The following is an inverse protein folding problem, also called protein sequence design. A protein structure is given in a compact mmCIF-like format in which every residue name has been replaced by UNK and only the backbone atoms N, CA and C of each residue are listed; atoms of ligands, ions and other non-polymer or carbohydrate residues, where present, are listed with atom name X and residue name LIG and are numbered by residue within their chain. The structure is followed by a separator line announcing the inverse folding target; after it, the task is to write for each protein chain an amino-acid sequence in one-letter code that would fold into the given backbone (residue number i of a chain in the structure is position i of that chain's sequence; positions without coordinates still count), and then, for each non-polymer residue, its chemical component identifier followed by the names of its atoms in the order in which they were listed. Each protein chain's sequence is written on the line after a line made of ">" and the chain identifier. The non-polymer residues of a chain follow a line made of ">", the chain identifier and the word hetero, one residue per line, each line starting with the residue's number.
data_IF_687719999879
#
_entry.id   IF_687719999879
#
_cell.length_a   1.000
_cell.length_b   1.000
_cell.length_c   1.000
_cell.angle_alpha   90.00
_cell.angle_beta   90.00
_cell.angle_gamma   90.00
#
_symmetry.space_group_name_H-M   'P 1'
#
loop_
_entity.id
_entity.type
_entity.pdbx_description
1 polymer ?
#
# COMPACT_ATOMS: atom_id res chain seq x y z
N UNK A 1 -30.78 12.42 -7.99
CA UNK A 1 -31.09 13.53 -9.30
C UNK A 1 -29.19 13.50 -9.67
N UNK A 2 -28.68 13.51 -10.63
CA UNK A 2 -27.63 13.37 -11.21
C UNK A 2 -27.52 14.90 -12.08
N UNK A 3 -27.28 16.12 -10.80
CA UNK A 3 -26.83 17.37 -11.41
C UNK A 3 -25.33 17.35 -11.90
N UNK A 4 -25.68 17.06 -13.32
CA UNK A 4 -24.49 17.54 -14.83
C UNK A 4 -24.33 18.95 -14.58
N UNK A 5 -23.69 19.11 -13.60
CA UNK A 5 -23.01 20.75 -13.20
C UNK A 5 -22.00 20.51 -15.00
N UNK A 6 -22.28 21.04 -15.53
CA UNK A 6 -21.04 21.73 -17.02
C UNK A 6 -21.18 22.53 -16.67
N UNK A 7 -19.60 23.11 -15.62
CA UNK A 7 -19.38 24.23 -15.56
C UNK A 7 -18.63 24.75 -16.93
N UNK A 8 -19.09 25.56 -17.48
CA UNK A 8 -18.25 26.17 -18.72
C UNK A 8 -18.04 27.63 -17.62
N UNK A 9 -17.08 27.42 -16.82
CA UNK A 9 -16.51 28.52 -15.97
C UNK A 9 -15.69 28.92 -16.96
N UNK A 10 -15.22 28.93 -17.88
CA UNK A 10 -13.87 29.29 -18.44
C UNK A 10 -14.09 30.09 -19.87
N UNK A 11 -14.18 31.33 -19.97
CA UNK A 11 -13.97 31.71 -21.70
C UNK A 11 -13.22 31.32 -22.68
N UNK A 12 -13.77 30.77 -23.90
CA UNK A 12 -13.58 29.99 -25.07
C UNK A 12 -12.17 29.18 -24.98
N UNK A 13 -11.88 28.75 -25.12
CA UNK A 13 -10.27 27.48 -25.05
C UNK A 13 -9.48 28.19 -25.92
N UNK A 14 -9.74 29.48 -26.38
CA UNK A 14 -8.21 30.12 -27.26
C UNK A 14 -7.61 31.25 -26.35
N UNK A 15 -8.00 31.00 -25.16
CA UNK A 15 -7.23 32.78 -24.01
C UNK A 15 -6.98 31.98 -22.92
N UNK A 16 -6.94 30.97 -22.33
CA UNK A 16 -6.35 30.13 -21.05
C UNK A 16 -5.28 30.13 -21.27
N UNK A 17 -4.36 30.89 -19.80
CA UNK A 17 -3.49 30.71 -19.12
C UNK A 17 -2.27 29.64 -18.47
N UNK A 18 -1.28 29.46 -19.22
CA UNK A 18 -1.21 28.33 -18.60
C UNK A 18 -1.83 27.65 -17.18
N UNK A 19 -1.68 28.56 -16.16
CA UNK A 19 -2.41 28.12 -14.87
C UNK A 19 -3.84 27.89 -14.89
N UNK A 20 -4.65 28.22 -15.75
CA UNK A 20 -5.99 27.93 -15.89
C UNK A 20 -6.06 26.46 -16.71
N UNK A 21 -5.02 26.32 -17.48
CA UNK A 21 -4.85 24.56 -18.28
C UNK A 21 -4.64 23.67 -17.51
N UNK A 22 -3.68 24.14 -16.45
CA UNK A 22 -3.06 23.32 -15.52
C UNK A 22 -4.26 22.96 -14.53
N UNK A 23 -4.95 24.09 -14.02
CA UNK A 23 -6.31 23.81 -12.95
C UNK A 23 -6.95 22.65 -13.65
N UNK A 24 -7.60 23.14 -15.03
CA UNK A 24 -8.83 22.05 -15.66
C UNK A 24 -7.99 21.06 -15.93
N UNK A 25 -7.12 20.25 -15.88
CA UNK A 25 -6.34 19.42 -15.80
C UNK A 25 -6.71 18.09 -14.86
N UNK A 26 -6.75 18.99 -13.22
CA UNK A 26 -6.55 18.46 -12.48
C UNK A 26 -8.02 18.78 -11.62
N UNK A 27 -8.68 18.95 -12.19
CA UNK A 27 -10.37 19.10 -11.79
C UNK A 27 -10.59 17.82 -12.58
N UNK A 28 -10.45 17.45 -14.16
CA UNK A 28 -10.57 16.08 -14.87
C UNK A 28 -9.72 14.74 -14.33
N UNK A 29 -8.85 14.97 -13.58
CA UNK A 29 -7.93 14.05 -12.99
C UNK A 29 -8.68 13.74 -11.36
N UNK A 30 -9.22 14.98 -11.43
CA UNK A 30 -10.19 14.46 -9.21
C UNK A 30 -10.99 13.73 -9.65
N UNK A 31 -12.13 14.04 -10.90
CA UNK A 31 -13.48 13.67 -11.05
C UNK A 31 -12.80 12.05 -11.49
N UNK A 32 -12.17 11.69 -12.62
CA UNK A 32 -11.67 10.22 -13.13
C UNK A 32 -10.84 9.82 -11.57
N UNK A 33 -10.29 10.22 -10.56
CA UNK A 33 -10.18 9.62 -9.42
C UNK A 33 -11.26 9.25 -8.48
N UNK A 34 -12.41 10.08 -8.15
CA UNK A 34 -13.60 9.64 -7.65
C UNK A 34 -14.32 8.68 -8.33
N UNK A 35 -14.20 8.45 -9.65
CA UNK A 35 -15.09 7.37 -10.14
C UNK A 35 -14.24 6.47 -9.83
N UNK A 36 -13.22 5.94 -10.02
CA UNK A 36 -12.22 5.33 -9.54
C UNK A 36 -12.11 4.45 -8.13
N UNK A 37 -11.98 5.61 -7.57
CA UNK A 37 -12.66 5.57 -5.80
C UNK A 37 -14.25 4.27 -5.69
N UNK A 38 -14.83 5.37 -6.26
CA UNK A 38 -16.29 4.39 -6.04
C UNK A 38 -16.14 2.83 -6.88
N UNK A 39 -15.56 2.61 -8.03
CA UNK A 39 -15.30 1.52 -8.43
C UNK A 39 -14.40 0.37 -7.76
N UNK A 40 -13.25 0.75 -7.08
CA UNK A 40 -12.33 -0.03 -6.09
C UNK A 40 -13.37 -0.32 -4.88
N UNK A 41 -14.35 1.12 -4.22
CA UNK A 41 -14.76 0.64 -3.30
C UNK A 41 -15.96 -0.31 -3.37
N UNK A 42 -16.81 -0.10 -4.47
CA UNK A 42 -17.84 -1.40 -4.99
C UNK A 42 -17.43 -2.51 -4.99
N UNK A 43 -16.47 -2.58 -5.72
CA UNK A 43 -15.29 -4.31 -5.84
C UNK A 43 -14.84 -4.88 -4.94
N UNK A 44 -14.56 -4.11 -4.19
CA UNK A 44 -13.61 -4.73 -2.62
C UNK A 44 -14.52 -5.93 -2.27
N UNK A 45 -15.45 -6.10 -1.89
CA UNK A 45 -16.29 -7.18 -1.53
C UNK A 45 -16.30 -8.25 -2.66
N UNK A 46 -16.16 -7.65 -4.12
CA UNK A 46 -16.29 -9.24 -4.33
C UNK A 46 -15.26 -9.82 -4.82
N UNK A 47 -13.86 -8.76 -4.83
CA UNK A 47 -12.44 -9.46 -5.11
C UNK A 47 -12.74 -10.08 -3.82
N UNK A 48 -12.90 -9.38 -2.46
CA UNK A 48 -12.69 -10.04 -1.18
C UNK A 48 -13.37 -11.65 -1.60
N UNK A 49 -13.95 -12.14 -1.90
CA UNK A 49 -15.06 -13.17 -1.90
C UNK A 49 -14.81 -14.37 -2.69
N UNK A 50 -13.86 -13.84 -4.47
CA UNK A 50 -13.24 -14.27 -5.34
C UNK A 50 -11.97 -14.70 -4.53
N UNK A 51 -10.95 -14.12 -3.98
CA UNK A 51 -9.97 -14.46 -3.14
C UNK A 51 -10.83 -15.77 -2.15
N UNK A 52 -11.49 -15.73 -1.58
CA UNK A 52 -11.97 -16.57 -0.46
C UNK A 52 -12.14 -18.00 -1.44
N UNK A 53 -12.42 -17.30 -2.07
CA UNK A 53 -13.44 -18.96 -3.53
C UNK A 53 -12.24 -19.79 -3.78
N UNK A 54 -11.22 -18.52 -4.39
CA UNK A 54 -9.98 -19.59 -5.57
C UNK A 54 -8.98 -19.58 -4.74
N UNK A 55 -8.29 -18.59 -4.25
CA UNK A 55 -7.06 -18.92 -3.08
C UNK A 55 -6.92 -19.39 -2.06
N UNK A 56 -7.57 -19.30 -1.11
CA UNK A 56 -8.02 -20.14 -0.03
C UNK A 56 -7.56 -21.44 -0.12
N UNK A 57 -8.68 -22.30 -0.54
CA UNK A 57 -8.56 -23.77 -0.83
C UNK A 57 -7.45 -24.18 -1.23
N UNK A 58 -6.52 -23.47 -1.64
CA UNK A 58 -5.46 -23.96 -2.27
C UNK A 58 -4.34 -23.73 -1.52
N UNK A 59 -4.53 -22.58 -1.03
CA UNK A 59 -3.51 -21.85 0.28
C UNK A 59 -3.54 -23.17 1.48
N UNK A 60 -4.60 -23.37 1.63
CA UNK A 60 -4.84 -24.59 2.56
C UNK A 60 -4.23 -26.06 1.89
N UNK A 61 -4.52 -26.55 0.93
CA UNK A 61 -3.90 -27.37 0.66
C UNK A 61 -2.21 -27.58 0.61
N UNK A 62 -1.96 -26.34 -0.13
CA UNK A 62 -0.29 -26.10 0.09
C UNK A 62 0.77 -26.08 1.48
N UNK A 63 -0.51 -25.63 2.52
CA UNK A 63 0.41 -25.80 3.95
C UNK A 63 0.10 -27.05 4.74
N UNK A 64 -1.40 -27.79 4.38
CA UNK A 64 -1.53 -29.29 4.76
C UNK A 64 0.17 -30.14 4.49
N UNK A 65 0.14 -29.90 2.52
CA UNK A 65 1.45 -30.72 2.05
C UNK A 65 2.70 -30.49 2.86
N UNK A 66 3.04 -29.05 3.16
CA UNK A 66 3.99 -28.67 3.58
C UNK A 66 4.14 -29.19 4.98
N UNK A 67 3.31 -28.58 5.65
CA UNK A 67 3.12 -29.91 6.92
C UNK A 67 3.47 -31.00 7.14
N UNK A 68 2.98 -31.64 6.31
CA UNK A 68 3.14 -33.32 5.90
C UNK A 68 4.64 -33.39 5.81
N UNK A 69 5.30 -32.61 4.78
CA UNK A 69 6.70 -32.82 4.12
C UNK A 69 7.54 -32.48 5.80
N UNK A 70 7.24 -31.40 6.74
CA UNK A 70 7.92 -31.03 7.54
C UNK A 70 8.08 -32.12 8.73
N UNK A 71 6.84 -32.73 8.76
CA UNK A 71 6.79 -34.08 9.96
C UNK A 71 7.27 -35.38 9.17
N UNK A 72 7.61 -35.95 7.96
CA UNK A 72 8.36 -36.47 8.11
C UNK A 72 9.51 -36.38 7.64
N UNK A 73 10.31 -35.17 6.99
CA UNK A 73 11.40 -34.80 7.10
C UNK A 73 11.86 -35.05 8.93
N UNK A 74 11.11 -33.93 9.93
CA UNK A 74 11.54 -34.28 11.29
C UNK A 74 11.54 -36.00 12.28
N UNK A 75 10.62 -36.78 11.47
CA UNK A 75 10.70 -38.13 11.53
C UNK A 75 11.75 -38.76 10.81
N UNK A 76 12.01 -38.57 9.83
CA UNK A 76 13.75 -39.31 9.48
C UNK A 76 14.70 -39.31 9.86
N UNK A 77 14.97 -37.56 10.21
CA UNK A 77 15.86 -36.93 10.94
C UNK A 77 16.13 -37.48 12.44
N UNK A 78 15.40 -38.25 12.83
CA UNK A 78 15.06 -38.42 14.34
C UNK A 78 15.59 -40.68 14.21
N UNK A 79 15.26 -40.90 12.81
CA UNK A 79 15.59 -42.62 13.20
C UNK A 79 16.57 -43.11 12.25
N UNK A 80 17.15 -42.19 11.38
CA UNK A 80 18.29 -42.74 10.53
C UNK A 80 19.30 -41.68 10.15
N UNK A 81 20.36 -42.58 10.41
CA UNK A 81 21.66 -41.95 9.92
C UNK A 81 22.16 -40.99 8.54
N UNK A 82 22.11 -39.85 8.86
CA UNK A 82 22.39 -39.22 7.22
C UNK A 82 23.97 -38.80 7.15
N UNK A 83 23.86 -38.52 6.40
CA UNK A 83 25.89 -37.52 6.00
C UNK A 83 25.42 -36.68 6.12
N UNK A 84 26.64 -35.75 6.46
CA UNK A 84 26.79 -34.17 7.08
C UNK A 84 26.60 -33.29 6.50
N UNK A 85 26.43 -33.74 4.77
CA UNK A 85 25.90 -33.24 4.13
C UNK A 85 24.97 -32.81 3.68
N UNK A 86 23.77 -34.11 3.45
CA UNK A 86 22.26 -34.31 3.56
C UNK A 86 21.69 -34.07 5.14
N UNK A 87 22.47 -33.69 6.19
CA UNK A 87 21.88 -33.18 7.63
C UNK A 87 21.42 -31.53 7.35
N UNK A 88 22.50 -31.14 6.54
CA UNK A 88 22.45 -29.66 5.85
C UNK A 88 21.38 -29.28 5.90
N UNK A 89 21.64 -30.21 4.70
CA UNK A 89 20.36 -29.74 3.58
C UNK A 89 18.83 -29.90 4.02
N UNK A 90 18.74 -31.42 4.78
CA UNK A 90 17.16 -30.88 5.76
C UNK A 90 17.49 -30.31 6.72
N UNK A 91 18.19 -30.12 7.69
CA UNK A 91 18.13 -29.17 8.57
C UNK A 91 17.99 -27.19 8.09
N UNK A 92 18.00 -27.38 6.83
CA UNK A 92 17.86 -26.01 5.91
C UNK A 92 16.50 -25.88 5.36
N UNK A 93 16.17 -26.97 4.93
CA UNK A 93 14.55 -27.16 4.71
C UNK A 93 13.73 -26.94 5.68
N UNK A 94 13.90 -27.51 6.47
CA UNK A 94 12.89 -27.58 8.18
C UNK A 94 12.87 -26.48 8.70
N UNK A 95 13.86 -25.65 8.97
CA UNK A 95 14.33 -24.09 9.85
C UNK A 95 12.98 -23.87 8.62
N UNK A 96 12.85 -23.92 7.12
CA UNK A 96 12.70 -22.98 6.57
C UNK A 96 11.15 -23.06 6.38
N UNK A 97 10.61 -24.58 6.32
CA UNK A 97 9.76 -24.66 6.39
C UNK A 97 8.46 -24.69 7.53
N UNK A 98 9.12 -24.65 9.26
CA UNK A 98 8.77 -24.34 10.39
C UNK A 98 8.53 -22.86 10.28
N UNK A 99 9.50 -22.04 10.22
CA UNK A 99 9.54 -20.23 9.91
C UNK A 99 8.35 -20.43 8.86
N UNK A 100 7.85 -21.03 7.82
CA UNK A 100 6.44 -20.62 6.98
C UNK A 100 5.74 -20.94 7.70
N UNK A 101 5.53 -22.45 8.44
CA UNK A 101 4.26 -22.45 8.67
C UNK A 101 3.52 -22.03 9.99
N UNK A 102 4.90 -21.12 10.83
CA UNK A 102 4.45 -21.17 12.06
C UNK A 102 3.33 -19.54 11.97
N UNK A 103 3.21 -19.17 10.52
CA UNK A 103 2.35 -17.87 10.16
C UNK A 103 1.51 -18.54 9.60
N UNK A 104 1.19 -19.31 9.46
CA UNK A 104 -0.13 -20.36 8.72
C UNK A 104 -1.74 -20.28 9.68
N UNK A 105 -2.04 -19.45 8.85
CA UNK A 105 -3.48 -19.01 9.23
C UNK A 105 -4.71 -20.43 8.55
N UNK A 106 -3.84 -21.64 8.70
CA UNK A 106 -4.38 -22.76 8.26
C UNK A 106 -4.25 -24.26 8.56
N UNK A 107 -3.41 -24.08 9.21
CA UNK A 107 -3.09 -25.38 10.37
C UNK A 107 -3.59 -25.06 11.61
N UNK A 108 -3.96 -26.55 12.12
CA UNK A 108 -5.16 -26.86 13.21
C UNK A 108 -3.58 -26.68 14.22
N UNK A 109 -4.63 -26.54 15.46
CA UNK A 109 -3.73 -26.21 16.86
C UNK A 109 -2.43 -26.97 17.09
N UNK A 110 -3.12 -28.49 16.84
CA UNK A 110 -1.72 -29.30 17.56
C UNK A 110 -0.93 -29.43 16.09
N UNK A 111 -1.61 -28.83 14.88
CA UNK A 111 -0.28 -29.02 13.80
C UNK A 111 0.75 -27.42 14.21
N UNK A 112 -0.23 -26.64 15.14
CA UNK A 112 1.25 -25.61 14.74
C UNK A 112 1.72 -25.55 16.11
N UNK A 113 1.15 -26.20 16.82
CA UNK A 113 2.04 -26.95 17.99
C UNK A 113 3.34 -27.38 17.95
N UNK A 114 3.44 -28.76 16.89
CA UNK A 114 4.66 -29.34 16.13
C UNK A 114 5.39 -28.48 15.66
N UNK A 115 4.70 -27.81 14.73
CA UNK A 115 5.82 -26.60 13.90
C UNK A 115 6.27 -25.49 14.73
N UNK A 116 5.95 -25.17 15.64
CA UNK A 116 6.85 -23.79 16.78
C UNK A 116 7.55 -24.86 17.45
N UNK A 117 7.52 -26.09 18.03
CA UNK A 117 8.55 -26.97 18.22
C UNK A 117 9.62 -27.12 17.71
N UNK A 118 9.45 -27.58 16.44
CA UNK A 118 10.28 -27.68 15.65
C UNK A 118 11.22 -26.25 14.82
N UNK A 119 10.62 -25.10 15.16
CA UNK A 119 11.06 -23.63 14.61
C UNK A 119 11.75 -23.66 15.98
N UNK A 120 11.28 -23.44 17.23
CA UNK A 120 12.38 -23.33 18.42
C UNK A 120 13.57 -24.37 18.48
N UNK A 121 13.66 -25.08 18.00
CA UNK A 121 14.72 -25.80 18.03
C UNK A 121 15.63 -25.95 17.52
N UNK A 122 15.45 -25.65 16.00
CA UNK A 122 16.29 -25.18 14.90
C UNK A 122 16.54 -22.87 15.43
N UNK A 123 15.71 -22.63 16.18
CA UNK A 123 15.67 -21.11 16.78
C UNK A 123 17.00 -21.34 17.77
N UNK A 124 17.32 -21.80 18.60
CA UNK A 124 18.07 -22.64 19.31
C UNK A 124 19.51 -23.24 19.24
N UNK A 125 19.49 -23.96 18.31
CA UNK A 125 20.66 -24.37 17.57
C UNK A 125 21.77 -23.58 16.98
N UNK A 126 20.57 -22.35 16.14
CA UNK A 126 21.52 -21.29 15.36
C UNK A 126 21.85 -20.65 16.43
N UNK A 127 21.27 -19.73 17.50
CA UNK A 127 22.04 -19.06 18.43
C UNK A 127 23.10 -19.65 19.27
N UNK A 128 23.39 -20.96 19.07
CA UNK A 128 24.51 -21.60 19.52
C UNK A 128 25.86 -21.41 18.47
N UNK A 129 25.83 -21.75 17.66
CA UNK A 129 26.58 -21.82 16.72
C UNK A 129 26.75 -20.42 15.73
N UNK A 130 26.26 -18.98 16.47
CA UNK A 130 27.32 -17.36 16.55
C UNK A 130 27.42 -16.48 17.86
N UNK A 131 27.95 -17.56 18.61
CA UNK A 131 29.47 -16.96 19.28
C UNK A 131 30.21 -16.42 18.76
N UNK A 132 29.97 -14.86 18.69
CA UNK A 132 30.72 -14.15 18.45
C UNK A 132 32.29 -14.65 18.97
N UNK A 133 33.77 -15.10 18.17
CA UNK A 133 35.05 -15.00 18.84
C UNK A 133 35.38 -13.60 19.38
N UNK A 134 34.98 -13.34 20.50
CA UNK A 134 35.73 -12.06 21.17
C UNK A 134 37.06 -12.01 21.05
N UNK A 135 38.20 -11.75 20.45
CA UNK A 135 39.13 -11.48 20.83
C UNK A 135 39.93 -10.36 19.89
N UNK A 136 39.79 -9.51 21.10
CA UNK A 136 40.49 -8.14 21.13
C UNK A 136 40.62 -6.89 19.79
N UNK A 137 40.33 -6.14 20.90
CA UNK A 137 40.85 -5.09 21.14
C UNK A 137 40.01 -3.47 21.65
N UNK A 138 40.10 -3.15 22.37
CA UNK A 138 39.63 -1.88 22.86
C UNK A 138 40.79 -0.40 22.20
N UNK A 139 39.83 0.49 21.70
CA UNK A 139 40.28 1.74 22.03
C UNK A 139 39.18 2.89 21.90
N UNK A 140 39.22 3.72 23.04
CA UNK A 140 38.42 4.76 23.74
C UNK A 140 38.64 5.76 22.80
N UNK A 141 37.44 6.75 21.90
CA UNK A 141 37.54 8.37 22.03
C UNK A 141 35.94 8.33 21.48
N UNK A 142 35.80 9.36 22.25
CA UNK A 142 34.91 10.81 22.58
C UNK A 142 34.11 11.19 22.28
N UNK A 143 33.03 11.86 22.42
CA UNK A 143 32.39 12.92 22.14
C UNK A 143 33.08 14.05 21.47
N UNK A 144 32.45 14.43 20.41
CA UNK A 144 31.97 15.86 20.61
C UNK A 144 30.94 15.90 19.56
N UNK A 145 30.01 17.34 20.13
CA UNK A 145 28.58 18.24 20.13
C UNK A 145 29.30 19.06 19.28
N UNK A 146 28.40 19.29 17.64
CA UNK A 146 27.58 20.80 17.61
C UNK A 146 26.81 20.69 16.39
N UNK A 147 26.22 21.55 16.62
CA UNK A 147 25.32 21.79 15.68
C UNK A 147 25.39 22.56 14.64
N UNK A 148 24.46 23.02 13.81
CA UNK A 148 23.76 23.49 12.77
C UNK A 148 23.95 23.56 11.48
N UNK A 149 22.24 24.09 11.09
CA UNK A 149 22.40 24.72 9.88
C UNK A 149 22.15 24.13 8.56
N UNK A 150 21.06 23.90 8.17
CA UNK A 150 20.40 24.37 6.35
C UNK A 150 21.68 25.09 5.86
N UNK A 151 21.41 23.92 4.64
CA UNK A 151 21.12 24.45 3.20
C UNK A 151 20.52 23.57 1.99
N UNK A 152 19.94 23.90 1.16
CA UNK A 152 19.73 23.29 -0.27
C UNK A 152 20.20 23.46 -1.06
N UNK A 153 21.11 22.52 -1.60
CA UNK A 153 20.86 22.40 -3.23
C UNK A 153 21.01 20.99 -3.95
N UNK A 154 20.51 20.62 -4.57
CA UNK A 154 20.72 20.21 -5.96
C UNK A 154 21.61 20.06 -6.32
N UNK A 155 22.45 18.66 -6.58
CA UNK A 155 23.48 18.45 -7.67
C UNK A 155 23.38 16.47 -7.77
N UNK A 156 23.64 16.42 -9.03
CA UNK A 156 23.90 15.19 -9.44
C UNK A 156 25.49 15.25 -9.78
N UNK A 157 26.08 13.96 -8.70
CA UNK A 157 27.34 13.25 -9.16
C UNK A 157 27.39 12.03 -8.66
N UNK A 158 27.07 11.00 -9.69
CA UNK A 158 27.58 9.41 -9.08
C UNK A 158 28.83 9.56 -9.23
N UNK A 159 29.46 9.58 -8.04
CA UNK A 159 30.71 9.06 -7.60
C UNK A 159 30.62 7.81 -7.45
N UNK A 160 31.38 6.78 -8.07
CA UNK A 160 31.71 5.16 -8.16
C UNK A 160 32.04 5.21 -6.55
N UNK A 161 32.11 4.42 -5.77
CA UNK A 161 32.68 4.02 -4.45
C UNK A 161 32.67 2.32 -4.38
N UNK A 162 33.35 1.45 -4.46
CA UNK A 162 34.02 0.27 -4.10
C UNK A 162 33.11 -0.45 -3.69
N UNK A 163 32.84 -1.57 -4.22
CA UNK A 163 32.10 -2.70 -3.93
C UNK A 163 32.78 -3.11 -2.22
N UNK A 164 32.36 -2.95 -0.94
CA UNK A 164 32.75 -3.78 -0.06
C UNK A 164 31.25 -4.36 -0.16
N UNK A 165 31.23 -5.90 0.32
CA UNK A 165 30.05 -6.63 0.08
C UNK A 165 28.98 -6.24 1.88
N UNK A 166 28.80 -5.08 1.69
CA UNK A 166 27.42 -4.98 2.64
C UNK A 166 26.15 -5.30 2.74
N UNK A 167 25.73 -6.41 3.51
CA UNK A 167 24.50 -6.80 3.15
C UNK A 167 23.20 -6.43 2.75
N UNK A 168 22.82 -6.11 1.44
CA UNK A 168 22.47 -5.98 0.50
C UNK A 168 20.88 -6.12 0.76
N UNK A 169 20.19 -7.07 1.76
CA UNK A 169 19.15 -6.74 2.70
C UNK A 169 18.84 -5.98 3.23
N UNK A 170 20.03 -5.39 4.30
CA UNK A 170 19.57 -4.39 5.44
C UNK A 170 19.26 -3.09 4.62
N UNK A 171 20.12 -2.39 3.78
CA UNK A 171 20.38 -1.57 2.88
C UNK A 171 19.18 -1.64 1.79
N UNK A 172 18.52 -2.67 1.40
CA UNK A 172 17.07 -2.48 0.96
C UNK A 172 16.13 -2.27 1.94
N UNK A 173 16.27 -2.69 3.42
CA UNK A 173 15.12 -2.45 3.92
C UNK A 173 15.27 -1.02 4.73
N UNK A 174 16.50 -0.64 5.07
CA UNK A 174 16.22 0.71 5.15
C UNK A 174 15.91 1.52 4.21
N UNK A 175 16.31 1.69 3.08
CA UNK A 175 15.89 2.44 1.35
C UNK A 175 14.56 2.20 1.78
N UNK A 176 14.15 1.21 2.00
CA UNK A 176 12.41 0.52 1.96
C UNK A 176 11.81 2.07 2.89
N UNK A 177 12.10 1.68 4.30
CA UNK A 177 11.79 2.34 5.66
C UNK A 177 11.92 3.72 5.26
N UNK A 178 12.96 4.25 4.72
CA UNK A 178 13.42 5.86 4.34
C UNK A 178 12.24 6.25 3.56
N UNK A 179 12.20 5.57 2.12
CA UNK A 179 10.78 6.18 1.52
C UNK A 179 9.27 5.88 2.18
N UNK A 180 9.02 4.53 2.82
CA UNK A 180 7.80 4.91 3.35
C UNK A 180 7.34 6.05 4.64
N UNK A 181 8.62 6.28 5.28
CA UNK A 181 8.75 7.63 5.67
C UNK A 181 8.30 9.07 5.12
N UNK A 182 8.91 8.81 4.37
CA UNK A 182 8.89 10.00 3.15
C UNK A 182 7.35 10.07 2.41
N UNK A 183 7.16 9.07 2.18
CA UNK A 183 5.59 9.24 1.36
C UNK A 183 4.82 9.31 2.78
N UNK A 184 4.59 8.70 3.79
CA UNK A 184 4.47 9.37 4.95
C UNK A 184 3.52 10.79 5.57
N UNK A 185 5.10 11.29 5.62
CA UNK A 185 5.29 12.85 5.61
C UNK A 185 4.59 13.44 4.22
N UNK A 186 4.74 13.15 3.48
CA UNK A 186 3.77 14.42 2.12
C UNK A 186 2.60 13.66 2.37
N UNK A 187 1.67 12.18 3.00
CA UNK A 187 0.61 12.98 2.83
C UNK A 187 0.15 13.44 3.73
N UNK A 188 0.85 13.62 5.14
CA UNK A 188 0.11 14.39 6.27
C UNK A 188 0.56 15.57 5.77
N UNK A 189 1.33 16.11 5.06
CA UNK A 189 1.21 17.66 4.91
C UNK A 189 0.50 18.14 3.46
N UNK A 190 0.21 16.99 2.58
CA UNK A 190 -1.32 17.28 1.82
C UNK A 190 -2.50 17.27 2.84
N UNK A 191 -2.53 16.01 3.79
CA UNK A 191 -3.76 16.53 4.38
C UNK A 191 -4.43 17.17 5.40
N UNK A 192 -2.91 17.79 6.08
CA UNK A 192 -2.98 18.80 6.99
C UNK A 192 -3.27 20.15 5.67
N UNK A 193 -3.12 20.61 4.59
CA UNK A 193 -3.45 21.51 3.61
C UNK A 193 -4.95 20.93 3.32
N UNK A 194 -4.81 20.00 3.18
CA UNK A 194 -6.50 20.02 2.90
C UNK A 194 -7.80 20.56 3.72
N UNK A 195 -7.22 19.69 4.93
CA UNK A 195 -8.09 19.95 5.82
C UNK A 195 -8.09 21.98 6.05
N UNK A 196 -7.05 22.45 6.27
CA UNK A 196 -7.11 24.27 6.38
C UNK A 196 -7.66 24.15 5.63
N UNK A 197 -7.66 24.53 4.03
CA UNK A 197 -7.89 24.61 3.10
C UNK A 197 -10.00 24.25 2.87
N UNK A 198 -10.56 23.08 3.64
CA UNK A 198 -11.74 22.76 2.90
C UNK A 198 -12.02 23.66 4.25
N UNK A 199 -11.49 23.65 5.55
CA UNK A 199 -12.08 24.73 6.80
C UNK A 199 -11.83 25.77 6.09
N UNK A 200 -11.41 26.41 5.25
CA UNK A 200 -11.55 28.33 4.80
C UNK A 200 -12.59 28.20 3.54
N UNK A 201 -12.28 27.43 3.06
CA UNK A 201 -13.67 27.59 1.78
C UNK A 201 -14.78 27.15 2.42
N UNK A 202 -15.27 26.73 3.20
CA UNK A 202 -16.60 26.28 3.88
C UNK A 202 -16.98 27.24 4.52
N UNK A 203 -16.11 28.11 5.60
CA UNK A 203 -16.91 29.30 6.31
C UNK A 203 -16.83 30.26 4.96
N UNK A 204 -16.02 30.24 4.23
CA UNK A 204 -16.45 31.46 3.07
C UNK A 204 -17.74 31.52 2.90
N UNK A 205 -17.99 30.19 1.89
CA UNK A 205 -19.45 30.04 1.42
C UNK A 205 -20.40 30.10 2.41
N UNK A 206 -19.85 29.13 4.04
CA UNK A 206 -21.61 29.96 4.39
C UNK A 206 -21.64 31.44 4.79
N UNK A 207 -20.41 31.95 5.33
CA UNK A 207 -20.97 33.41 5.34
C UNK A 207 -21.49 33.86 4.16
N UNK A 208 -21.60 33.70 2.78
CA UNK A 208 -21.94 34.07 1.22
C UNK A 208 -23.65 33.25 1.77
N UNK A 209 -24.21 32.25 2.43
CA UNK A 209 -24.89 31.34 1.70
C UNK A 209 -26.41 31.59 3.31
N UNK A 210 -25.72 32.21 3.99
CA UNK A 210 -26.57 31.64 5.64
C UNK A 210 -27.52 32.68 5.36
N UNK A 211 -28.83 31.78 5.50
CA UNK A 211 -30.21 32.20 5.37
C UNK A 211 -30.79 33.50 6.70
N UNK A 212 -30.14 33.12 7.48
CA UNK A 212 -30.50 34.41 8.60
C UNK A 212 -30.19 36.12 7.33
N UNK A 213 -29.31 36.02 6.65
CA UNK A 213 -29.02 37.16 6.25
C UNK A 213 -30.20 37.91 5.06
N UNK A 214 -30.74 36.66 4.73
CA UNK A 214 -31.80 36.73 3.61
C UNK A 214 -33.08 36.95 4.33
N UNK A 215 -33.72 38.18 3.87
CA UNK A 215 -35.17 38.72 4.03
C UNK A 215 -36.65 37.86 3.30
N UNK A 216 -35.64 37.64 2.44
CA UNK A 216 -37.29 37.37 1.60
C UNK A 216 -37.03 35.05 2.31
N UNK A 217 -38.31 34.71 2.08
CA UNK A 217 -38.98 33.75 2.93
C UNK A 217 -38.26 32.67 1.38
N UNK A 218 -38.68 33.23 0.76
CA UNK A 218 -38.37 31.60 -0.62
C UNK A 218 -36.99 31.57 -0.77
N UNK A 219 -36.23 32.55 -0.87
CA UNK A 219 -34.63 32.58 -1.12
C UNK A 219 -34.21 32.24 0.20
N UNK A 220 -34.61 32.07 1.75
CA UNK A 220 -34.36 31.80 2.71
C UNK A 220 -34.32 29.80 2.14
N UNK A 221 -34.94 29.87 1.71
CA UNK A 221 -35.61 28.47 1.72
C UNK A 221 -34.39 27.54 0.75
N UNK A 222 -33.89 28.17 0.02
CA UNK A 222 -33.43 28.07 -1.35
C UNK A 222 -31.89 28.02 -0.43
N UNK A 223 -31.28 29.19 -0.08
CA UNK A 223 -30.19 28.81 1.01
C UNK A 223 -30.11 28.03 1.74
N UNK A 224 -31.16 27.64 2.81
CA UNK A 224 -31.14 26.79 3.81
C UNK A 224 -30.97 25.44 3.25
N UNK A 225 -31.54 24.91 1.59
CA UNK A 225 -30.92 23.72 1.21
C UNK A 225 -29.42 23.77 0.82
N UNK A 226 -29.56 24.52 0.20
CA UNK A 226 -28.06 24.76 -0.31
C UNK A 226 -27.05 24.77 0.85
N UNK A 227 -27.05 25.20 2.41
CA UNK A 227 -26.37 25.14 3.12
C UNK A 227 -26.12 23.52 3.47
N UNK A 228 -27.44 22.76 3.54
CA UNK A 228 -27.75 21.76 3.97
C UNK A 228 -26.45 20.69 2.61
N UNK A 229 -26.23 20.98 1.78
CA UNK A 229 -25.49 20.35 0.45
C UNK A 229 -23.91 20.88 1.05
N UNK A 230 -23.96 21.88 1.53
CA UNK A 230 -22.52 22.24 1.67
C UNK A 230 -21.94 21.59 2.84
N UNK A 231 -22.72 21.23 4.14
CA UNK A 231 -22.42 20.78 5.52
C UNK A 231 -22.36 19.40 4.59
N UNK A 232 -23.05 18.44 3.87
CA UNK A 232 -22.88 16.99 3.54
C UNK A 232 -21.53 16.96 2.50
N UNK A 233 -21.22 18.20 1.84
CA UNK A 233 -19.74 18.05 1.33
C UNK A 233 -18.61 18.44 2.28
N UNK A 234 -18.89 19.40 3.59
CA UNK A 234 -17.54 19.53 4.58
C UNK A 234 -17.41 18.27 4.55
N UNK A 235 -18.63 17.04 5.52
CA UNK A 235 -18.59 16.01 6.16
C UNK A 235 -18.02 14.86 5.49
N UNK A 236 -18.38 14.87 4.24
CA UNK A 236 -17.56 13.90 3.38
C UNK A 236 -16.21 15.02 2.59
N UNK A 237 -15.97 15.80 3.13
CA UNK A 237 -14.41 16.38 3.16
C UNK A 237 -13.90 16.33 1.45
N UNK A 238 -15.15 16.99 0.49
CA UNK A 238 -15.13 17.21 -0.72
C UNK A 238 -15.26 18.32 -0.72
N UNK A 239 -13.46 18.92 -0.93
CA UNK A 239 -13.24 20.24 -1.28
C UNK A 239 -13.31 20.84 -2.56
N UNK A 240 -13.11 19.58 -3.67
CA UNK A 240 -13.55 20.01 -4.80
C UNK A 240 -14.99 20.62 -5.19
N UNK A 241 -15.93 19.98 -4.12
CA UNK A 241 -16.97 20.58 -4.78
C UNK A 241 -17.26 21.76 -4.11
N UNK A 242 -17.07 21.98 -3.01
CA UNK A 242 -17.00 23.48 -2.21
C UNK A 242 -16.11 24.43 -2.83
N UNK A 243 -14.60 24.34 -3.36
CA UNK A 243 -14.26 24.98 -4.13
C UNK A 243 -15.30 25.70 -5.54
N UNK A 244 -15.89 24.47 -6.25
CA UNK A 244 -16.75 25.09 -7.35
C UNK A 244 -17.97 25.82 -7.20
N UNK A 245 -18.08 25.58 -5.43
CA UNK A 245 -19.71 26.19 -5.58
C UNK A 245 -19.12 27.26 -4.64
N UNK A 246 -18.18 27.66 -4.11
CA UNK A 246 -17.60 29.01 -3.78
C UNK A 246 -17.11 30.08 -5.43
N UNK A 247 -16.81 29.69 -6.09
CA UNK A 247 -16.74 30.12 -7.54
C UNK A 247 -17.86 30.31 -8.00
N UNK A 248 -19.04 29.47 -8.06
CA UNK A 248 -20.38 29.69 -8.77
C UNK A 248 -21.10 31.00 -7.73
N UNK A 249 -21.40 31.03 -6.60
CA UNK A 249 -21.49 32.03 -5.65
C UNK A 249 -20.53 33.21 -6.08
N UNK A 250 -19.34 33.43 -6.41
CA UNK A 250 -18.86 34.55 -6.48
C UNK A 250 -19.21 35.38 -7.83
N UNK A 251 -19.52 34.41 -8.55
CA UNK A 251 -19.44 34.35 -9.93
C UNK A 251 -21.27 35.11 -10.28
N UNK A 252 -22.27 34.78 -9.49
CA UNK A 252 -23.21 35.46 -9.30
C UNK A 252 -23.56 36.23 -8.63
N UNK A 253 -22.66 36.83 -7.84
CA UNK A 253 -23.30 38.20 -7.06
C UNK A 253 -22.14 39.42 -7.79
N UNK A 254 -21.32 39.19 -8.60
CA UNK A 254 -20.94 40.03 -9.21
C UNK A 254 -20.69 40.03 -10.60
N UNK A 255 -21.83 41.00 -11.45
CA UNK A 255 -22.09 40.71 -13.19
C UNK A 255 -21.24 40.92 -14.07
N UNK A 256 -20.21 41.01 -13.19
CA UNK A 256 -19.11 40.99 -14.34
C UNK A 256 -18.39 40.26 -13.63
N UNK A 257 -17.54 38.95 -14.43
CA UNK A 257 -16.35 37.71 -14.48
C UNK A 257 -15.38 38.66 -13.82
N UNK A 258 -14.69 38.77 -12.61
CA UNK A 258 -13.60 39.38 -11.75
C UNK A 258 -12.44 38.28 -12.02
N UNK A 259 -11.56 38.25 -13.15
CA UNK A 259 -10.76 36.96 -13.74
C UNK A 259 -10.45 36.97 -12.16
N UNK A 260 -10.11 35.78 -11.84
CA UNK A 260 -9.55 35.00 -10.82
C UNK A 260 -8.12 35.33 -10.86
N UNK A 261 -7.83 35.76 -9.13
CA UNK A 261 -6.28 36.36 -9.45
C UNK A 261 -5.31 35.35 -9.22
N UNK A 262 -4.32 35.75 -9.58
CA UNK A 262 -3.16 34.72 -9.31
C UNK A 262 -2.99 33.98 -8.50
N UNK A 263 -3.30 34.74 -7.46
CA UNK A 263 -3.30 34.14 -5.93
C UNK A 263 -4.36 33.39 -5.60
N UNK A 264 -5.52 33.60 -5.78
CA UNK A 264 -6.36 32.35 -5.79
C UNK A 264 -6.69 31.02 -6.72
N UNK A 265 -5.79 31.53 -7.76
CA UNK A 265 -5.22 30.33 -8.71
C UNK A 265 -4.44 29.26 -8.42
N UNK A 266 -4.11 30.31 -7.50
CA UNK A 266 -2.56 29.42 -7.43
C UNK A 266 -3.18 28.35 -5.94
N UNK A 267 -3.68 29.10 -5.10
CA UNK A 267 -4.23 28.29 -3.62
C UNK A 267 -5.54 27.24 -4.29
N UNK A 268 -6.37 27.14 -5.12
CA UNK A 268 -6.77 26.11 -5.89
C UNK A 268 -6.20 25.20 -6.18
N UNK A 269 -4.88 25.34 -7.02
CA UNK A 269 -4.24 24.37 -7.27
C UNK A 269 -3.37 23.87 -5.96
N UNK A 270 -2.96 24.15 -5.22
CA UNK A 270 -2.17 23.97 -3.99
C UNK A 270 -3.22 22.71 -3.37
N UNK A 271 -4.60 23.41 -3.37
CA UNK A 271 -6.11 22.76 -2.82
C UNK A 271 -6.30 21.61 -3.03
N UNK A 272 -6.24 21.47 -4.48
CA UNK A 272 -6.87 20.28 -5.35
C UNK A 272 -5.81 19.42 -5.79
N UNK A 273 -4.34 19.97 -5.65
CA UNK A 273 -3.29 19.10 -5.85
C UNK A 273 -3.16 17.62 -4.25
N UNK A 274 -3.67 18.57 -3.13
CA UNK A 274 -3.85 17.97 -2.25
C UNK A 274 -4.62 16.88 -2.24
N UNK A 275 -5.90 17.11 -2.34
CA UNK A 275 -7.09 16.06 -2.95
C UNK A 275 -6.97 15.17 -3.63
N UNK A 276 -6.46 15.37 -4.48
CA UNK A 276 -6.05 14.01 -5.88
C UNK A 276 -4.83 13.55 -5.05
N UNK A 277 -3.73 13.91 -4.06
CA UNK A 277 -3.04 13.05 -4.04
C UNK A 277 -3.60 12.16 -2.84
N UNK A 278 -4.79 12.61 -1.78
CA UNK A 278 -5.44 11.70 -0.97
C UNK A 278 -6.25 10.99 -1.45
N UNK A 279 -6.90 11.29 -2.60
CA UNK A 279 -7.63 10.63 -3.12
C UNK A 279 -6.88 8.88 -4.29
N UNK A 280 -5.80 9.43 -4.59
CA UNK A 280 -4.86 8.44 -5.08
C UNK A 280 -4.21 7.49 -4.20
N UNK A 281 -4.43 8.15 -3.08
CA UNK A 281 -3.81 7.24 -1.70
C UNK A 281 -4.83 6.59 -1.20
N UNK A 282 -6.19 7.23 -0.85
CA UNK A 282 -7.40 6.16 -0.85
C UNK A 282 -7.29 4.72 -1.78
N UNK A 283 -7.15 5.33 -3.17
CA UNK A 283 -6.94 3.87 -4.06
C UNK A 283 -6.13 3.19 -3.52
N UNK A 284 -5.15 3.44 -3.18
CA UNK A 284 -3.41 2.56 -2.96
C UNK A 284 -3.95 1.79 -2.29
N UNK A 285 -4.63 2.22 -0.77
CA UNK A 285 -5.17 1.97 0.20
C UNK A 285 -5.87 0.92 -0.01
N UNK A 286 -7.09 0.89 -0.61
CA UNK A 286 -7.75 -0.52 -1.21
C UNK A 286 -7.03 -1.32 -1.46
N UNK A 287 -6.16 -1.11 -2.73
CA UNK A 287 -5.25 -2.01 -3.66
C UNK A 287 -4.46 -2.77 -2.94
N UNK A 288 -4.03 -2.11 -1.84
CA UNK A 288 -2.70 -2.42 -0.46
C UNK A 288 -3.53 -3.40 0.32
N UNK A 289 -4.88 -3.27 0.71
CA UNK A 289 -5.66 -4.37 1.48
C UNK A 289 -5.81 -5.96 0.69
N UNK A 290 -5.34 -5.67 -0.35
CA UNK A 290 -5.61 -7.15 -1.27
C UNK A 290 -4.11 -8.13 -1.16
N UNK A 291 -4.25 -8.74 -0.02
CA UNK A 291 -3.08 -9.40 0.31
C UNK A 291 -3.01 -11.00 -0.26
N UNK A 292 -3.19 -11.34 -1.16
CA UNK A 292 -3.05 -12.59 -2.22
C UNK A 292 -1.69 -12.55 -2.53
N UNK A 293 -0.85 -11.60 -3.13
CA UNK A 293 0.23 -11.83 -3.44
C UNK A 293 1.34 -10.97 -2.96
N UNK A 294 2.55 -11.39 -2.31
CA UNK A 294 3.80 -10.33 -2.33
C UNK A 294 4.20 -10.20 -3.72
N UNK A 295 3.82 -10.15 -4.52
CA UNK A 295 4.14 -9.17 -6.00
C UNK A 295 3.74 -7.86 -6.03
N UNK A 296 4.45 -7.02 -6.54
CA UNK A 296 4.24 -5.30 -6.46
C UNK A 296 2.92 -4.96 -7.91
N UNK A 297 2.05 -4.47 -7.24
CA UNK A 297 1.28 -4.52 -7.55
C UNK A 297 1.24 -3.24 -8.97
N UNK A 298 0.98 -3.20 -9.86
CA UNK A 298 0.66 -2.50 -11.21
C UNK A 298 -0.20 -0.94 -10.58
N UNK A 299 0.71 -0.04 -10.57
CA UNK A 299 0.15 1.06 -10.71
C UNK A 299 -1.00 1.71 -11.56
N UNK A 300 -1.05 1.29 -12.27
CA UNK A 300 -2.39 1.38 -13.52
C UNK A 300 -3.61 0.23 -13.52
N UNK A 301 -2.77 -0.40 -12.27
CA UNK A 301 -4.15 -1.69 -11.78
C UNK A 301 -5.62 -1.11 -12.12
N UNK A 302 -6.76 -1.84 -13.29
CA UNK A 302 -7.84 -1.90 -13.61
C UNK A 302 -9.07 -2.94 -12.35
N UNK A 303 -9.69 -2.79 -11.88
CA UNK A 303 -10.74 -3.76 -10.88
C UNK A 303 -10.53 -5.05 -12.15
N UNK A 304 -10.65 -5.03 -13.17
CA UNK A 304 -10.80 -6.37 -14.03
C UNK A 304 -9.64 -7.11 -14.64
N UNK A 305 -8.62 -6.26 -13.82
CA UNK A 305 -7.17 -7.35 -13.92
C UNK A 305 -6.70 -7.59 -12.85
N UNK A 306 -7.32 -7.52 -11.99
CA UNK A 306 -7.21 -7.88 -10.45
C UNK A 306 -7.78 -9.56 -10.61
N UNK A 307 -9.11 -9.99 -11.13
CA UNK A 307 -9.30 -10.85 -11.33
C UNK A 307 -8.60 -11.89 -12.32
N UNK A 308 -8.02 -11.39 -13.15
CA UNK A 308 -6.93 -12.24 -14.28
C UNK A 308 -5.50 -12.49 -13.59
N UNK A 309 -5.11 -11.76 -12.68
CA UNK A 309 -3.96 -12.36 -11.86
C UNK A 309 -4.31 -12.51 -10.74
N UNK A 310 -5.53 -12.71 -10.07
CA UNK A 310 -5.69 -13.54 -9.23
C UNK A 310 -6.10 -15.12 -9.71
N UNK A 311 -6.28 -15.06 -10.68
CA UNK A 311 -6.75 -16.65 -12.23
C UNK A 311 -5.45 -17.11 -12.37
N UNK A 312 -4.49 -16.32 -12.54
CA UNK A 312 -2.74 -16.36 -13.25
C UNK A 312 -2.12 -16.98 -11.74
N UNK A 313 -2.65 -16.36 -10.45
CA UNK A 313 -1.71 -17.24 -9.57
C UNK A 313 -2.35 -18.48 -9.31
N UNK A 314 -3.84 -18.69 -9.08
CA UNK A 314 -4.66 -19.32 -8.41
C UNK A 314 -3.95 -21.13 -9.63
N UNK A 315 -3.61 -20.57 -11.02
CA UNK A 315 -2.89 -21.61 -12.06
C UNK A 315 -1.30 -22.00 -11.34
N UNK A 316 -0.82 -21.13 -11.28
CA UNK A 316 0.87 -21.31 -10.57
C UNK A 316 0.43 -22.31 -9.17
N UNK A 317 -0.08 -21.32 -8.19
CA UNK A 317 -0.26 -22.24 -7.18
C UNK A 317 -0.41 -23.34 -7.05
N UNK A 318 -1.69 -24.05 -7.89
CA UNK A 318 -2.14 -25.36 -8.12
C UNK A 318 -0.38 -26.13 -8.98
N UNK A 319 -0.37 -25.79 -9.79
CA UNK A 319 1.17 -26.53 -10.02
C UNK A 319 1.75 -26.32 -8.83
N UNK A 320 2.34 -25.77 -8.17
CA UNK A 320 3.30 -25.99 -7.18
C UNK A 320 3.03 -26.88 -6.27
N UNK A 321 1.32 -26.80 -5.88
CA UNK A 321 1.05 -28.18 -4.76
C UNK A 321 0.91 -29.47 -5.38
N UNK A 322 0.63 -29.64 -6.84
CA UNK A 322 1.42 -30.75 -7.66
C UNK A 322 2.64 -31.24 -7.26
N UNK A 323 3.65 -30.65 -7.47
CA UNK A 323 4.70 -30.80 -7.45
C UNK A 323 5.22 -30.86 -5.73
N UNK A 324 4.61 -30.19 -5.18
CA UNK A 324 4.60 -30.52 -3.38
C UNK A 324 4.52 -31.84 -3.29
N UNK A 325 3.48 -32.39 -3.93
CA UNK A 325 2.39 -33.59 -3.47
C UNK A 325 3.57 -35.19 -4.06
N UNK A 326 3.95 -34.59 -5.29
CA UNK A 326 4.83 -35.50 -6.01
C UNK A 326 5.94 -35.16 -4.87
N UNK A 327 6.90 -34.46 -4.61
CA UNK A 327 8.14 -34.23 -3.66
C UNK A 327 7.52 -35.14 -2.38
N UNK A 328 6.23 -35.38 -1.84
CA UNK A 328 5.75 -35.57 -0.35
C UNK A 328 6.12 -37.14 -0.77
N UNK A 329 5.16 -37.67 -1.66
CA UNK A 329 5.45 -38.99 -1.98
C UNK A 329 7.15 -39.67 -2.14
N UNK A 330 7.89 -39.12 -2.62
CA UNK A 330 9.60 -39.21 -2.64
C UNK A 330 10.41 -39.69 -1.40
N UNK A 331 9.18 -38.50 -0.75
CA UNK A 331 9.96 -38.71 1.19
C UNK A 331 9.24 -39.41 1.94
N UNK A 332 8.09 -40.15 1.13
CA UNK A 332 7.90 -41.34 2.65
C UNK A 332 8.60 -42.17 2.44
N UNK A 333 9.69 -42.93 1.33
CA UNK A 333 10.77 -43.94 1.56
C UNK A 333 11.95 -43.13 1.95
N UNK A 334 12.93 -43.72 2.55
CA UNK A 334 14.52 -43.07 2.71
C UNK A 334 15.13 -43.09 1.73
N UNK A 335 14.90 -44.09 0.44
CA UNK A 335 15.66 -44.16 -0.35
C UNK A 335 15.25 -43.10 -1.21
N UNK A 336 13.93 -42.77 -1.99
CA UNK A 336 13.60 -41.49 -1.83
C UNK A 336 13.97 -40.38 -1.75
N UNK A 337 14.00 -40.13 -0.52
CA UNK A 337 14.54 -38.76 -0.01
C UNK A 337 15.75 -38.47 -0.14
N UNK A 338 16.86 -39.71 -0.39
CA UNK A 338 18.54 -39.57 -0.57
C UNK A 338 18.26 -39.32 -2.09
N UNK A 339 17.23 -39.60 -3.39
CA UNK A 339 17.41 -39.30 -4.88
C UNK A 339 17.20 -37.86 -4.37
N UNK A 340 16.28 -37.28 -3.54
CA UNK A 340 15.77 -35.53 -3.91
C UNK A 340 17.07 -35.08 -3.36
N UNK A 341 17.99 -35.69 -2.38
CA UNK A 341 18.90 -35.24 -1.33
C UNK A 341 20.42 -34.80 -2.86
N UNK A 342 20.80 -36.26 -3.15
CA UNK A 342 21.45 -36.13 -4.87
C UNK A 342 21.25 -35.33 -5.67
N UNK A 343 20.14 -34.93 -5.76
CA UNK A 343 19.60 -33.93 -7.04
C UNK A 343 19.40 -32.69 -6.44
N UNK A 344 19.52 -32.35 -5.20
CA UNK A 344 19.31 -31.11 -5.03
C UNK A 344 17.83 -30.27 -5.22
N UNK A 345 17.31 -31.16 -4.67
CA UNK A 345 15.71 -30.74 -5.89
C UNK A 345 14.58 -30.77 -4.00
N UNK A 346 15.44 -31.03 -2.70
CA UNK A 346 14.43 -30.67 -1.88
C UNK A 346 13.64 -30.23 -1.61
#
# INVERSE_FOLDING_TARGET
>A
MSFELKVSLLPSAEALSPQHKKLNKLIEQIEQQKLDLDLWQNAKSEIQSYIQLKLVPIYRDLHAVDYRQLAQLWHHIQQEDFAKADLAQLDAKLAKLAKQLKKSNYLNTAELEKVTEVDAFYQQHHAHNQKPNKKGKSAQAEQLNTNSHVDIELDAAEQHESYEEWDSEQYQREKKEHQRKRLAQKREQAEKLMNQSLKTVYLKITAMIHPDREPDEAKKAEKTELLQVVNQAHEAQDLFYLLKLQLQLETNKDKSPKALTDEHLKFYQMALEAQSQRLASQIDDIKDSFHWSEKPKPKNMQVKDVFKVIDGDVSVLKEQVKWEKERLKYMEKVKGLEVLLENGVL
#
